data_IF_106313151065
#
_entry.id   IF_106313151065
#
_cell.length_a   1.000
_cell.length_b   1.000
_cell.length_c   1.000
_cell.angle_alpha   90.00
_cell.angle_beta   90.00
_cell.angle_gamma   90.00
#
_symmetry.space_group_name_H-M   'P 1'
#
loop_
_entity.id
_entity.type
_entity.pdbx_description
1 polymer ?
#
# COMPACT_ATOMS: atom_id res chain seq x y z
N UNK A 1 -31.52 -57.40 -37.68
CA UNK A 1 -30.71 -58.48 -37.44
C UNK A 1 -29.29 -58.32 -36.75
N UNK A 2 -29.29 -58.17 -35.32
CA UNK A 2 -28.78 -60.07 -34.82
C UNK A 2 -27.22 -60.03 -34.93
N UNK A 3 -26.67 -59.19 -33.99
CA UNK A 3 -25.74 -60.37 -33.37
C UNK A 3 -24.90 -61.15 -33.58
N UNK A 4 -23.66 -61.07 -32.90
CA UNK A 4 -23.26 -61.44 -31.21
C UNK A 4 -21.89 -60.56 -30.87
N UNK A 5 -21.79 -60.09 -29.77
CA UNK A 5 -21.37 -60.99 -28.59
C UNK A 5 -19.93 -61.85 -28.54
N UNK A 6 -19.03 -62.06 -27.76
CA UNK A 6 -18.85 -61.11 -26.42
C UNK A 6 -16.74 -61.13 -26.22
N UNK A 7 -16.60 -60.55 -25.10
CA UNK A 7 -15.62 -61.28 -24.18
C UNK A 7 -14.35 -60.56 -24.37
N UNK A 8 -12.94 -60.56 -23.46
CA UNK A 8 -12.80 -59.55 -22.22
C UNK A 8 -11.58 -58.44 -22.08
N UNK A 9 -11.51 -57.86 -20.75
CA UNK A 9 -11.65 -57.29 -19.82
C UNK A 9 -11.48 -56.40 -19.73
N UNK A 10 -12.12 -55.42 -19.08
CA UNK A 10 -12.66 -54.97 -17.69
C UNK A 10 -11.59 -54.25 -16.79
N UNK A 11 -11.46 -52.76 -16.48
CA UNK A 11 -11.52 -52.47 -15.11
C UNK A 11 -11.63 -50.63 -15.20
N UNK A 12 -12.55 -50.87 -14.27
CA UNK A 12 -13.12 -49.25 -13.98
C UNK A 12 -12.38 -48.18 -13.34
N UNK A 13 -12.68 -46.75 -13.59
CA UNK A 13 -12.16 -45.89 -12.87
C UNK A 13 -12.69 -44.71 -12.94
N UNK A 14 -13.02 -44.04 -11.65
CA UNK A 14 -13.98 -43.05 -10.79
C UNK A 14 -13.50 -41.80 -11.01
N UNK A 15 -13.99 -40.93 -11.23
CA UNK A 15 -14.19 -39.56 -11.76
C UNK A 15 -14.21 -38.69 -10.00
N UNK A 16 -13.25 -38.21 -9.53
CA UNK A 16 -12.81 -38.06 -8.64
C UNK A 16 -11.92 -36.49 -8.85
N UNK A 17 -12.37 -35.35 -7.59
CA UNK A 17 -11.85 -33.78 -7.48
C UNK A 17 -10.19 -34.12 -7.17
N UNK A 18 -9.71 -33.31 -7.46
CA UNK A 18 -8.52 -33.08 -7.10
C UNK A 18 -8.28 -31.88 -6.65
N UNK A 19 -8.42 -32.11 -4.89
CA UNK A 19 -7.97 -30.93 -3.84
C UNK A 19 -6.56 -30.91 -3.53
N UNK A 20 -5.90 -30.41 -3.65
CA UNK A 20 -4.56 -30.11 -3.60
C UNK A 20 -4.03 -29.73 -2.29
N UNK A 21 -3.78 -30.60 -1.50
CA UNK A 21 -3.24 -30.28 0.16
C UNK A 21 -1.68 -30.78 0.23
N UNK A 22 -1.37 -28.92 0.36
CA UNK A 22 0.33 -29.23 0.68
C UNK A 22 0.69 -30.26 1.56
N UNK A 23 1.20 -31.65 1.69
CA UNK A 23 1.92 -32.14 2.76
C UNK A 23 2.19 -33.47 2.49
N UNK A 24 3.49 -33.71 1.61
CA UNK A 24 3.87 -35.06 1.93
C UNK A 24 5.34 -34.75 1.55
N UNK A 25 6.03 -35.40 2.92
CA UNK A 25 7.82 -35.38 1.91
C UNK A 25 8.03 -36.65 1.51
N UNK A 26 8.74 -37.06 0.18
CA UNK A 26 9.16 -37.90 -0.49
C UNK A 26 10.36 -38.30 -0.03
N UNK A 27 10.36 -39.53 0.95
CA UNK A 27 11.77 -40.04 0.91
C UNK A 27 12.23 -40.80 0.39
N UNK A 28 13.14 -40.37 -0.96
CA UNK A 28 13.98 -41.68 -1.51
C UNK A 28 14.79 -42.53 -0.91
N UNK A 29 14.96 -43.60 -1.59
CA UNK A 29 15.73 -44.61 -0.91
C UNK A 29 17.07 -44.45 -1.62
N UNK A 30 18.18 -43.98 -0.87
CA UNK A 30 19.55 -43.88 -1.38
C UNK A 30 20.53 -42.93 -0.82
N UNK A 31 19.87 -42.17 -0.45
CA UNK A 31 21.14 -40.97 -0.07
C UNK A 31 21.81 -40.88 1.84
N UNK A 32 22.65 -41.32 2.06
CA UNK A 32 23.13 -41.37 3.40
C UNK A 32 23.23 -40.16 3.87
N UNK A 33 23.30 -39.94 5.36
CA UNK A 33 23.52 -38.58 5.75
C UNK A 33 24.83 -37.71 6.32
N UNK A 34 24.93 -37.06 5.73
CA UNK A 34 26.00 -36.06 6.18
C UNK A 34 26.38 -35.08 4.68
N UNK A 35 25.28 -33.96 4.36
CA UNK A 35 26.15 -32.59 3.93
C UNK A 35 24.80 -31.74 4.31
N UNK A 36 25.34 -31.02 4.94
CA UNK A 36 24.51 -29.54 5.04
C UNK A 36 24.44 -28.63 4.29
N UNK A 37 23.57 -29.20 2.67
CA UNK A 37 23.39 -28.04 1.55
C UNK A 37 22.40 -26.89 2.02
N UNK A 38 22.87 -25.83 2.48
CA UNK A 38 22.21 -24.82 2.80
C UNK A 38 21.00 -24.82 1.67
N UNK A 39 20.01 -24.90 1.57
CA UNK A 39 18.60 -24.55 0.52
C UNK A 39 18.40 -23.21 0.75
N UNK A 40 18.94 -22.53 0.66
CA UNK A 40 18.54 -21.26 0.92
C UNK A 40 18.62 -20.33 -0.17
N UNK A 41 18.03 -19.34 -0.93
CA UNK A 41 17.66 -18.71 -2.01
C UNK A 41 17.78 -19.76 -3.20
N UNK A 42 16.48 -20.66 -3.45
CA UNK A 42 15.98 -20.01 -4.87
C UNK A 42 15.75 -18.82 -5.72
N UNK A 43 16.54 -18.73 -6.44
CA UNK A 43 15.88 -17.68 -7.07
C UNK A 43 14.36 -17.90 -7.63
N UNK A 44 13.32 -16.84 -7.79
CA UNK A 44 12.33 -17.50 -8.71
C UNK A 44 12.70 -17.46 -9.63
N UNK A 45 11.95 -19.06 -10.52
CA UNK A 45 11.96 -19.51 -11.44
C UNK A 45 11.26 -19.28 -12.61
N UNK A 46 10.32 -18.09 -12.43
CA UNK A 46 9.07 -17.50 -12.87
C UNK A 46 9.00 -15.75 -12.37
N UNK A 47 8.53 -15.39 -13.70
CA UNK A 47 8.50 -13.58 -13.37
C UNK A 47 6.92 -13.57 -13.56
N UNK A 48 6.21 -12.95 -12.74
CA UNK A 48 4.81 -12.77 -12.82
C UNK A 48 4.73 -11.88 -13.40
N UNK A 49 3.65 -11.73 -14.53
CA UNK A 49 3.47 -10.44 -15.46
C UNK A 49 1.54 -10.45 -15.20
N UNK A 50 1.19 -9.16 -14.62
CA UNK A 50 0.04 -8.73 -14.43
C UNK A 50 -0.50 -7.38 -15.08
N UNK A 51 -1.90 -7.23 -15.77
CA UNK A 51 -2.61 -6.22 -15.71
C UNK A 51 -3.71 -6.48 -14.99
N UNK A 52 -4.32 -5.20 -14.18
CA UNK A 52 -5.07 -4.46 -13.34
C UNK A 52 -5.75 -3.50 -13.67
N UNK A 53 -6.94 -3.55 -14.06
CA UNK A 53 -8.26 -2.93 -14.78
C UNK A 53 -8.97 -2.86 -13.04
N UNK A 54 -8.98 -1.43 -12.52
CA UNK A 54 -10.15 -1.02 -11.70
C UNK A 54 -11.13 -0.12 -12.18
N UNK A 55 -12.41 -0.66 -12.16
CA UNK A 55 -13.37 -0.13 -12.69
C UNK A 55 -14.53 0.14 -11.05
N UNK A 56 -15.63 0.98 -11.66
CA UNK A 56 -16.86 0.95 -11.07
C UNK A 56 -17.93 2.22 -10.95
N UNK A 57 -18.75 2.60 -10.01
CA UNK A 57 -20.03 3.53 -9.89
C UNK A 57 -19.44 5.26 -10.00
N UNK A 58 -17.87 4.93 -10.71
CA UNK A 58 -17.23 6.75 -10.33
C UNK A 58 -16.66 6.14 -12.13
N UNK A 59 -16.56 8.02 -13.17
CA UNK A 59 -15.73 7.64 -13.79
C UNK A 59 -14.10 7.58 -13.50
N UNK A 60 -13.90 7.22 -12.51
CA UNK A 60 -12.80 7.21 -12.01
C UNK A 60 -12.34 5.22 -12.39
N UNK A 61 -11.41 5.37 -13.96
CA UNK A 61 -10.94 4.23 -13.94
C UNK A 61 -9.30 4.08 -14.04
N UNK A 62 -8.67 3.07 -13.65
CA UNK A 62 -7.25 2.56 -13.64
C UNK A 62 -6.93 1.66 -14.59
N UNK A 63 -5.98 1.56 -15.56
CA UNK A 63 -5.29 0.51 -15.83
C UNK A 63 -3.26 0.45 -15.56
N UNK A 64 -3.32 -0.74 -15.13
CA UNK A 64 -2.39 -0.65 -14.19
C UNK A 64 -1.34 -2.12 -15.07
N UNK A 65 -0.24 -1.99 -15.59
CA UNK A 65 1.23 -2.83 -15.75
C UNK A 65 2.15 -3.31 -14.80
N UNK A 66 2.31 -4.43 -14.35
CA UNK A 66 3.16 -5.18 -13.26
C UNK A 66 3.93 -6.67 -13.48
N UNK A 67 5.15 -6.38 -12.78
CA UNK A 67 6.09 -7.49 -13.26
C UNK A 67 6.44 -7.62 -11.94
N UNK A 68 6.49 -8.87 -11.75
CA UNK A 68 7.29 -9.26 -9.89
C UNK A 68 6.65 -8.43 -8.83
N UNK A 69 5.06 -8.19 -9.15
CA UNK A 69 4.40 -7.05 -7.86
C UNK A 69 4.75 -5.91 -8.06
N UNK A 70 6.02 -5.31 -8.68
CA UNK A 70 6.41 -3.84 -9.15
C UNK A 70 5.39 -3.13 -10.63
N UNK A 71 5.33 -2.12 -9.97
CA UNK A 71 4.20 -1.55 -11.09
C UNK A 71 5.22 -0.94 -12.45
N UNK A 72 5.28 -1.29 -13.33
CA UNK A 72 6.28 -0.98 -14.49
C UNK A 72 5.37 0.32 -15.69
N UNK A 73 4.03 -0.08 -15.64
CA UNK A 73 3.21 1.59 -16.35
C UNK A 73 1.93 1.40 -15.81
N UNK A 74 1.54 2.57 -16.23
CA UNK A 74 -0.22 2.92 -16.30
C UNK A 74 -0.53 3.97 -17.22
N UNK A 75 -1.78 4.22 -17.67
CA UNK A 75 -2.73 4.84 -18.41
C UNK A 75 -2.99 5.79 -17.50
N UNK A 76 -2.50 7.13 -18.05
CA UNK A 76 -3.46 8.19 -17.82
C UNK A 76 -4.45 8.49 -18.85
N UNK A 77 -6.09 8.73 -18.25
CA UNK A 77 -6.90 8.57 -19.71
C UNK A 77 -7.23 9.59 -19.68
N UNK A 78 -6.82 10.90 -18.74
CA UNK A 78 -7.37 12.17 -18.97
C UNK A 78 -6.77 12.75 -20.11
N UNK A 79 -5.47 12.51 -19.69
CA UNK A 79 -3.80 13.00 -20.67
C UNK A 79 -4.02 12.31 -21.87
N UNK A 80 -4.74 10.70 -22.01
CA UNK A 80 -4.15 10.07 -23.08
C UNK A 80 -2.77 9.62 -23.23
N UNK A 81 -1.94 8.93 -22.15
CA UNK A 81 -0.83 8.39 -22.29
C UNK A 81 -0.30 7.50 -21.34
N UNK A 82 0.08 6.91 -22.09
CA UNK A 82 1.25 5.53 -21.44
C UNK A 82 2.17 6.70 -20.46
N UNK A 83 2.29 6.12 -18.97
CA UNK A 83 2.96 6.43 -17.79
C UNK A 83 4.27 5.25 -17.44
N UNK A 84 5.14 5.12 -18.08
CA UNK A 84 6.58 4.06 -17.35
C UNK A 84 6.91 4.83 -16.11
N UNK A 85 6.40 3.87 -14.95
CA UNK A 85 7.33 4.20 -13.85
C UNK A 85 8.05 3.54 -13.48
N UNK A 86 9.23 2.64 -14.21
CA UNK A 86 10.60 2.46 -14.12
C UNK A 86 11.30 3.05 -14.28
N UNK A 87 12.80 3.52 -13.46
CA UNK A 87 13.97 4.08 -13.36
C UNK A 87 14.54 4.81 -15.08
N UNK A 88 15.05 5.58 -14.76
CA UNK A 88 15.90 6.25 -16.34
C UNK A 88 16.89 5.18 -16.86
N UNK A 89 17.60 4.65 -15.65
CA UNK A 89 18.35 3.20 -15.45
C UNK A 89 18.00 2.24 -16.29
N UNK A 90 16.74 1.83 -16.40
CA UNK A 90 16.21 0.35 -16.67
C UNK A 90 16.45 0.03 -18.54
N UNK A 91 16.57 1.51 -18.68
CA UNK A 91 15.93 1.38 -20.31
C UNK A 91 14.83 2.01 -20.60
N UNK A 92 14.63 2.34 -22.08
CA UNK A 92 13.41 2.74 -22.41
C UNK A 92 12.63 1.07 -22.58
N UNK A 93 11.75 0.99 -22.34
CA UNK A 93 10.34 0.30 -22.42
C UNK A 93 9.71 0.82 -23.01
N UNK A 94 9.09 0.42 -24.24
CA UNK A 94 7.95 1.00 -24.93
C UNK A 94 7.19 -0.59 -24.90
N UNK A 95 6.08 -0.18 -24.49
CA UNK A 95 4.20 -1.14 -24.79
C UNK A 95 3.43 -1.06 -25.77
N UNK A 96 3.72 -1.78 -27.58
CA UNK A 96 3.11 -1.13 -28.54
C UNK A 96 1.93 -1.74 -28.05
N UNK A 97 0.73 -0.54 -28.67
CA UNK A 97 -0.71 -0.27 -28.21
C UNK A 97 -1.37 -0.15 -26.94
N UNK A 98 -0.44 -0.55 -25.81
CA UNK A 98 -0.94 -0.33 -24.55
C UNK A 98 -2.21 0.65 -24.19
N UNK A 99 -2.05 1.68 -24.72
CA UNK A 99 -3.14 2.43 -24.25
C UNK A 99 -4.50 1.76 -25.38
N UNK A 100 -4.41 2.03 -26.49
CA UNK A 100 -5.34 0.82 -27.00
C UNK A 100 -5.99 -0.28 -26.32
N UNK A 101 -5.14 -1.03 -25.84
CA UNK A 101 -5.63 -2.21 -25.25
C UNK A 101 -6.09 -2.07 -23.67
N UNK A 102 -5.97 -1.20 -23.19
CA UNK A 102 -5.89 -0.06 -21.99
C UNK A 102 -7.71 0.13 -21.83
N UNK A 103 -8.20 0.66 -23.44
CA UNK A 103 -9.61 1.04 -23.00
C UNK A 103 -10.37 0.04 -23.60
N UNK A 104 -9.70 -1.40 -24.34
CA UNK A 104 -10.59 -2.09 -24.53
C UNK A 104 -10.77 -3.38 -23.26
N UNK A 105 -9.99 -3.04 -22.40
CA UNK A 105 -10.03 -4.22 -20.76
C UNK A 105 -10.80 -3.00 -19.94
N UNK A 106 -11.05 -1.68 -20.26
CA UNK A 106 -11.96 -1.02 -19.34
C UNK A 106 -13.06 -1.12 -19.50
N UNK A 107 -13.34 -1.05 -21.13
CA UNK A 107 -14.65 -1.08 -21.51
C UNK A 107 -15.30 -2.45 -20.94
N UNK A 108 -14.31 -4.04 -20.63
CA UNK A 108 -14.48 -5.36 -20.88
C UNK A 108 -15.37 -5.24 -18.99
N UNK A 109 -14.66 -4.11 -18.26
CA UNK A 109 -13.79 -4.24 -17.20
C UNK A 109 -15.82 -3.55 -16.77
N UNK A 110 -15.86 -2.62 -17.22
CA UNK A 110 -17.44 -1.88 -17.00
C UNK A 110 -18.46 -3.07 -17.29
N UNK A 111 -18.50 -3.62 -18.42
CA UNK A 111 -19.69 -4.68 -18.75
C UNK A 111 -19.67 -5.58 -17.92
N UNK A 112 -18.36 -6.16 -17.05
CA UNK A 112 -18.17 -7.28 -16.28
C UNK A 112 -19.02 -7.04 -15.14
N UNK A 113 -18.60 -5.24 -14.68
CA UNK A 113 -19.19 -4.70 -13.24
C UNK A 113 -20.32 -4.64 -13.29
N UNK A 114 -20.56 -4.13 -14.59
CA UNK A 114 -22.74 -4.29 -14.62
C UNK A 114 -23.48 -4.67 -14.44
N UNK A 115 -22.83 -6.41 -14.89
CA UNK A 115 -23.12 -8.00 -14.70
C UNK A 115 -23.29 -8.53 -13.22
N UNK A 116 -22.10 -7.77 -12.57
CA UNK A 116 -21.78 -8.57 -11.36
C UNK A 116 -22.18 -8.15 -9.86
N UNK A 117 -22.30 -6.60 -10.25
CA UNK A 117 -22.55 -5.98 -8.98
C UNK A 117 -23.50 -5.84 -7.93
N UNK A 118 -24.48 -6.53 -8.01
CA UNK A 118 -25.31 -7.10 -7.49
C UNK A 118 -25.17 -8.55 -7.13
N UNK A 119 -24.57 -9.27 -7.48
CA UNK A 119 -24.07 -10.49 -7.44
C UNK A 119 -22.83 -10.70 -6.59
N UNK A 120 -21.61 -9.49 -6.40
CA UNK A 120 -20.57 -9.79 -5.95
C UNK A 120 -20.40 -9.04 -4.57
N UNK A 121 -20.59 -8.90 -3.88
CA UNK A 121 -21.18 -7.98 -2.82
C UNK A 121 -19.60 -8.34 -1.48
N UNK A 122 -19.27 -8.92 -1.43
CA UNK A 122 -18.33 -9.09 -0.14
C UNK A 122 -17.13 -7.69 -0.49
N UNK A 123 -17.71 -6.57 0.28
CA UNK A 123 -17.35 -5.01 0.75
C UNK A 123 -16.02 -4.94 1.87
N UNK A 124 -15.23 -5.08 1.41
CA UNK A 124 -14.55 -4.68 2.83
C UNK A 124 -14.21 -3.11 2.90
N UNK A 125 -14.45 -3.09 4.53
CA UNK A 125 -14.48 -1.64 4.80
C UNK A 125 -13.27 -1.09 4.30
N UNK A 126 -12.79 0.20 4.05
CA UNK A 126 -12.20 1.10 4.00
C UNK A 126 -11.56 1.90 5.48
N UNK A 127 -10.05 1.67 4.95
CA UNK A 127 -9.41 2.32 6.12
C UNK A 127 -8.53 3.48 6.15
N UNK A 128 -9.29 4.61 6.92
CA UNK A 128 -8.11 6.40 6.31
C UNK A 128 -7.13 5.96 8.06
N UNK A 129 -5.93 6.33 7.50
CA UNK A 129 -4.87 6.96 8.05
C UNK A 129 -3.78 7.87 7.89
N UNK A 130 -3.77 8.36 8.53
CA UNK A 130 -1.87 9.71 7.83
C UNK A 130 -0.99 8.68 7.99
N UNK A 131 -0.15 8.88 7.00
CA UNK A 131 0.89 8.81 7.20
C UNK A 131 2.41 9.84 8.05
N UNK A 132 2.41 9.55 9.19
CA UNK A 132 3.23 10.74 10.32
C UNK A 132 4.42 11.01 9.15
N UNK A 133 4.76 12.30 8.98
CA UNK A 133 5.69 12.80 8.25
C UNK A 133 5.99 14.35 9.45
N UNK A 134 7.58 14.26 9.18
CA UNK A 134 7.88 15.29 10.44
C UNK A 134 7.61 16.66 9.41
N UNK A 135 6.89 17.73 10.09
CA UNK A 135 6.40 19.30 9.49
C UNK A 135 7.27 20.13 10.28
N UNK A 136 7.62 21.05 9.21
CA UNK A 136 8.46 22.24 9.64
C UNK A 136 7.37 23.31 9.29
N UNK A 137 6.94 24.39 10.13
CA UNK A 137 6.65 25.96 10.52
C UNK A 137 7.13 26.70 9.62
N UNK A 138 5.61 27.20 8.23
CA UNK A 138 6.21 28.60 7.72
C UNK A 138 6.76 27.65 6.43
N UNK A 139 6.99 26.24 5.77
CA UNK A 139 7.48 25.74 4.86
C UNK A 139 6.02 24.69 4.12
N UNK A 140 6.27 24.93 3.09
CA UNK A 140 5.25 24.11 2.19
C UNK A 140 5.31 22.28 2.51
N UNK A 141 4.76 21.65 3.05
CA UNK A 141 4.47 20.63 3.71
C UNK A 141 3.62 19.61 2.95
N UNK A 142 3.52 18.76 2.92
CA UNK A 142 2.25 17.91 2.29
C UNK A 142 1.67 17.04 3.68
N UNK A 143 0.81 16.92 3.61
CA UNK A 143 -0.63 15.77 4.29
C UNK A 143 -0.33 14.88 3.43
N UNK A 144 -0.36 13.28 3.87
CA UNK A 144 -1.17 12.05 3.01
C UNK A 144 -1.70 11.22 3.98
N UNK A 145 -3.22 11.28 3.09
CA UNK A 145 -4.37 10.56 3.72
C UNK A 145 -3.70 8.78 3.12
N UNK A 146 -3.83 7.85 3.34
CA UNK A 146 -3.66 6.52 2.96
C UNK A 146 -4.60 6.27 3.42
N UNK A 147 -5.91 5.44 2.38
CA UNK A 147 -6.99 4.88 2.48
C UNK A 147 -6.36 3.29 2.64
N UNK A 148 -6.69 2.23 2.71
CA UNK A 148 -6.38 0.80 2.88
C UNK A 148 -7.50 -0.03 2.78
N UNK A 149 -7.18 -0.89 2.28
CA UNK A 149 -7.99 -2.53 3.13
C UNK A 149 -9.28 -2.30 1.97
N UNK A 150 -9.64 -1.29 1.46
CA UNK A 150 -10.86 -1.22 0.88
C UNK A 150 -11.40 -1.91 -0.41
N UNK A 151 -12.65 -2.70 -0.62
CA UNK A 151 -13.26 -3.14 -1.90
C UNK A 151 -14.28 -3.22 -2.27
N UNK A 152 -15.27 -3.19 -3.33
CA UNK A 152 -14.38 -2.80 -4.80
C UNK A 152 -14.25 -1.22 -4.76
N UNK A 153 -13.62 -0.77 -5.38
CA UNK A 153 -13.30 0.85 -6.09
C UNK A 153 -15.08 0.92 -6.30
N UNK A 154 -15.01 2.24 -6.65
CA UNK A 154 -13.90 3.77 -6.44
C UNK A 154 -14.22 3.98 -4.42
N UNK A 155 -13.38 4.78 -4.34
CA UNK A 155 -13.71 5.58 -2.82
C UNK A 155 -13.42 7.09 -2.99
N UNK A 156 -14.02 7.67 -2.50
CA UNK A 156 -14.27 9.31 -2.43
C UNK A 156 -13.21 9.90 -1.04
N UNK A 157 -12.29 10.66 -1.51
CA UNK A 157 -11.72 11.44 -0.20
C UNK A 157 -11.58 12.57 -0.25
N UNK A 158 -12.32 13.20 0.58
CA UNK A 158 -12.31 14.54 0.97
C UNK A 158 -11.53 15.35 1.96
N UNK A 159 -11.09 16.56 1.69
CA UNK A 159 -10.55 17.06 2.51
C UNK A 159 -11.09 18.81 3.10
N UNK A 160 -10.77 18.92 4.39
CA UNK A 160 -11.28 20.15 5.17
C UNK A 160 -9.84 20.49 5.78
N UNK A 161 -9.63 21.91 6.12
CA UNK A 161 -9.19 22.68 6.30
C UNK A 161 -10.11 23.85 7.69
N UNK A 162 -10.32 23.56 9.06
CA UNK A 162 -10.86 24.23 10.06
C UNK A 162 -12.16 24.19 9.28
N UNK A 163 -12.89 22.77 9.22
CA UNK A 163 -14.07 22.54 8.78
C UNK A 163 -14.45 23.20 7.23
N UNK A 164 -13.84 23.69 6.67
CA UNK A 164 -13.68 24.52 5.58
C UNK A 164 -13.15 23.26 4.44
N UNK A 165 -14.09 22.99 3.35
CA UNK A 165 -13.52 21.89 2.53
C UNK A 165 -12.70 22.52 1.31
N UNK A 166 -11.63 22.21 1.44
CA UNK A 166 -10.20 22.16 0.32
C UNK A 166 -9.78 20.82 -0.29
N UNK A 167 -10.67 20.11 -0.73
CA UNK A 167 -10.77 18.69 -1.42
C UNK A 167 -10.13 19.01 -3.19
N UNK A 168 -10.65 20.13 -3.43
CA UNK A 168 -10.06 20.34 -5.03
C UNK A 168 -8.35 20.91 -4.85
N UNK A 169 -7.66 21.07 -3.77
CA UNK A 169 -6.49 21.45 -3.97
C UNK A 169 -5.46 20.16 -3.47
N UNK A 170 -6.05 18.78 -3.45
CA UNK A 170 -5.86 17.92 -2.78
C UNK A 170 -5.27 17.02 -4.14
N UNK A 171 -4.91 15.77 -4.27
CA UNK A 171 -4.34 14.88 -5.61
C UNK A 171 -4.65 13.80 -5.25
N UNK A 172 -5.17 12.69 -5.76
CA UNK A 172 -5.72 11.02 -5.31
C UNK A 172 -5.03 10.65 -6.02
N UNK A 173 -4.22 9.45 -5.92
CA UNK A 173 -3.38 8.65 -6.78
C UNK A 173 -4.41 7.52 -7.30
N UNK A 174 -3.68 6.95 -8.19
CA UNK A 174 -4.31 5.34 -8.98
C UNK A 174 -4.34 4.03 -7.31
N UNK A 175 -5.24 3.24 -7.91
CA UNK A 175 -5.14 2.60 -6.67
C UNK A 175 -4.14 1.10 -7.14
N UNK A 176 -3.63 1.15 -5.53
CA UNK A 176 -2.35 0.33 -5.23
C UNK A 176 -3.05 -1.54 -5.15
N UNK A 177 -2.91 -2.28 -5.77
CA UNK A 177 -3.55 -3.56 -5.33
C UNK A 177 -2.58 -4.50 -4.07
N UNK A 178 -3.57 -4.92 -2.78
CA UNK A 178 -2.66 -6.01 -2.22
C UNK A 178 -3.24 -7.22 -2.76
N UNK A 179 -2.37 -8.08 -1.77
CA UNK A 179 -2.32 -9.44 -2.44
C UNK A 179 -3.21 -10.11 -1.81
N UNK A 180 -4.10 -9.60 -0.77
CA UNK A 180 -5.84 -10.09 -0.46
C UNK A 180 -6.66 -9.67 -1.30
N UNK A 181 -6.49 -8.80 -2.44
CA UNK A 181 -7.49 -8.44 -3.22
C UNK A 181 -8.30 -7.38 -3.07
N UNK A 182 -7.58 -6.62 -1.92
CA UNK A 182 -8.26 -5.04 -1.38
C UNK A 182 -7.16 -3.96 -2.22
N UNK A 183 -7.55 -3.02 -2.35
CA UNK A 183 -6.65 -1.75 -2.68
C UNK A 183 -6.29 -0.37 -1.89
N UNK A 184 -5.86 0.17 -2.00
CA UNK A 184 -5.07 1.20 -1.30
C UNK A 184 -5.23 2.68 -2.24
N UNK A 185 -5.23 3.87 -1.56
CA UNK A 185 -5.19 4.80 -2.29
C UNK A 185 -3.98 6.25 -1.92
N UNK A 186 -3.58 7.20 -1.83
CA UNK A 186 -3.08 7.90 -1.70
C UNK A 186 -3.67 9.36 -1.80
N UNK A 187 -4.84 10.01 -1.06
CA UNK A 187 -4.55 11.64 -1.06
C UNK A 187 -3.73 12.26 -0.31
N UNK A 188 -3.61 13.36 -1.20
CA UNK A 188 -2.21 14.36 -0.69
C UNK A 188 -2.44 15.79 -1.20
N UNK A 189 -2.68 16.03 0.17
CA UNK A 189 -2.92 18.22 0.08
C UNK A 189 -1.93 18.58 0.93
N UNK A 190 -1.29 19.48 -0.35
CA UNK A 190 -0.31 20.77 -0.34
C UNK A 190 -0.81 21.44 1.04
N UNK A 191 0.01 22.08 1.56
CA UNK A 191 -0.29 23.16 2.73
C UNK A 191 1.18 24.10 3.31
N UNK A 192 0.90 25.12 4.07
CA UNK A 192 1.71 25.58 4.80
C UNK A 192 1.06 25.30 6.51
N UNK A 193 1.81 24.65 6.83
CA UNK A 193 1.25 24.71 8.56
C UNK A 193 1.04 26.04 9.27
N UNK A 194 -0.06 26.19 9.96
CA UNK A 194 -0.60 27.26 10.48
C UNK A 194 -0.44 26.65 12.17
N UNK A 195 -0.16 27.32 13.27
CA UNK A 195 -0.22 26.56 14.89
C UNK A 195 -2.06 26.71 14.59
N UNK A 196 -2.37 25.83 15.57
CA UNK A 196 -3.75 25.12 15.84
C UNK A 196 -4.88 24.80 14.84
N UNK A 197 -4.04 24.99 13.56
CA UNK A 197 -4.96 24.06 12.09
C UNK A 197 -5.56 22.80 12.30
N UNK A 198 -6.17 22.47 12.13
CA UNK A 198 -6.81 21.11 12.09
C UNK A 198 -7.64 20.66 10.87
N UNK A 199 -6.49 19.72 10.40
CA UNK A 199 -7.11 19.17 9.11
C UNK A 199 -7.86 18.04 9.15
N UNK A 200 -8.90 17.66 8.43
CA UNK A 200 -8.93 16.12 8.28
C UNK A 200 -9.29 15.65 6.45
N UNK A 201 -9.12 14.35 6.92
CA UNK A 201 -9.54 13.68 5.64
C UNK A 201 -11.08 12.97 6.17
N UNK A 202 -11.76 12.87 5.24
CA UNK A 202 -13.35 12.01 4.99
C UNK A 202 -13.08 10.76 4.13
N UNK A 203 -13.25 9.74 4.11
CA UNK A 203 -13.49 8.92 3.09
C UNK A 203 -14.91 8.31 3.31
N UNK A 204 -15.32 8.10 1.96
CA UNK A 204 -16.55 7.42 1.45
C UNK A 204 -16.49 6.54 0.70
N UNK A 205 -17.22 5.56 1.28
CA UNK A 205 -16.69 3.77 0.47
C UNK A 205 -18.21 2.86 0.78
N UNK A 206 -18.56 2.49 -0.08
CA UNK A 206 -19.66 1.59 0.20
C UNK A 206 -19.75 0.41 0.83
N UNK A 207 -18.67 0.24 1.59
CA UNK A 207 -18.79 -0.45 2.79
C UNK A 207 -19.10 -0.45 4.18
N UNK A 208 -18.59 1.04 3.93
CA UNK A 208 -18.70 1.94 5.34
C UNK A 208 -20.14 3.16 5.22
N UNK A 209 -20.91 2.32 6.36
CA UNK A 209 -23.00 2.62 7.01
C UNK A 209 -22.52 4.49 6.91
N UNK A 210 -21.04 5.23 7.27
CA UNK A 210 -20.97 6.65 7.76
C UNK A 210 -19.57 6.76 7.08
N UNK A 211 -19.46 7.80 6.67
CA UNK A 211 -17.87 8.72 6.46
C UNK A 211 -16.77 8.33 7.27
N UNK A 212 -15.85 7.85 7.16
CA UNK A 212 -14.83 7.53 8.16
C UNK A 212 -14.15 8.94 8.10
N UNK A 213 -13.93 9.95 8.82
CA UNK A 213 -12.68 11.29 9.61
C UNK A 213 -12.10 10.61 9.99
N UNK A 214 -10.82 11.24 9.76
CA UNK A 214 -9.65 11.24 10.37
C UNK A 214 -8.79 12.57 10.82
N UNK A 215 -9.18 13.57 11.64
CA UNK A 215 -8.54 14.44 12.25
C UNK A 215 -6.93 14.12 11.97
N UNK A 216 -6.05 15.69 12.10
CA UNK A 216 -5.12 15.66 11.97
C UNK A 216 -4.36 17.15 12.59
N UNK A 217 -3.98 17.79 13.51
CA UNK A 217 -3.69 18.73 13.87
C UNK A 217 -2.12 19.15 13.85
N UNK A 218 -1.93 20.41 13.92
CA UNK A 218 -0.89 21.10 13.86
C UNK A 218 0.01 21.38 15.04
N UNK A 219 0.37 19.88 16.11
CA UNK A 219 1.15 20.13 17.38
C UNK A 219 2.22 20.88 17.03
N UNK A 220 2.99 21.87 17.51
CA UNK A 220 4.41 22.24 17.52
C UNK A 220 4.84 21.26 18.47
N UNK A 221 5.51 20.51 17.80
CA UNK A 221 7.10 19.85 19.09
C UNK A 221 8.37 21.16 19.16
N UNK A 222 7.94 21.74 19.79
CA UNK A 222 8.98 22.43 20.24
C UNK A 222 10.55 21.96 20.24
N UNK A 223 11.41 22.04 19.96
CA UNK A 223 12.52 21.52 20.27
C UNK A 223 13.04 21.33 21.65
N UNK A 224 13.05 20.27 22.30
CA UNK A 224 13.36 19.58 23.99
C UNK A 224 14.25 20.91 24.15
N UNK A 225 13.92 21.32 25.03
CA UNK A 225 15.21 22.29 25.61
C UNK A 225 15.94 21.30 26.78
N UNK A 226 14.96 20.61 27.28
CA UNK A 226 15.64 19.21 28.13
C UNK A 226 17.30 19.13 28.31
N UNK A 227 17.88 18.76 27.43
CA UNK A 227 19.36 18.32 27.13
C UNK A 227 20.10 19.81 27.07
N UNK A 228 19.58 21.20 27.06
CA UNK A 228 20.15 21.94 27.41
C UNK A 228 20.53 22.78 28.89
N UNK A 229 19.12 22.93 29.39
CA UNK A 229 18.94 22.87 30.54
C UNK A 229 19.65 21.66 31.56
N UNK A 230 19.59 20.33 31.70
CA UNK A 230 20.00 19.76 32.48
C UNK A 230 22.04 19.85 32.26
N UNK A 231 22.26 19.86 30.95
CA UNK A 231 23.77 20.62 30.82
C UNK A 231 24.19 21.81 31.60
N UNK A 232 23.25 23.21 31.64
CA UNK A 232 23.52 23.85 32.11
C UNK A 232 23.46 24.19 33.85
N UNK A 233 22.81 23.06 34.22
CA UNK A 233 22.18 22.72 35.76
C UNK A 233 23.14 22.35 36.22
N UNK A 234 24.02 20.78 35.26
CA UNK A 234 24.67 20.19 35.94
C UNK A 234 26.66 20.52 35.73
N UNK A 235 26.57 21.92 35.03
CA UNK A 235 27.86 22.76 34.84
C UNK A 235 28.10 23.47 35.90
N UNK A 236 26.80 24.13 36.33
CA UNK A 236 26.36 25.27 37.32
C UNK A 236 26.87 24.62 39.08
N UNK A 237 26.30 23.49 39.39
CA UNK A 237 26.95 22.71 40.00
C UNK A 237 27.93 22.08 40.56
N UNK A 238 28.42 21.71 39.37
CA UNK A 238 29.68 20.99 39.12
C UNK A 238 31.08 22.18 39.70
N UNK A 239 30.38 23.47 39.17
CA UNK A 239 31.50 24.76 39.68
C UNK A 239 30.92 24.97 40.81
N UNK A 240 30.20 24.91 41.07
CA UNK A 240 29.92 25.01 43.28
C UNK A 240 30.99 24.12 43.66
N UNK A 241 30.47 22.95 43.47
CA UNK A 241 31.29 21.30 43.93
C UNK A 241 33.02 22.27 44.04
N UNK A 242 33.30 22.48 42.73
CA UNK A 242 34.77 22.50 42.71
C UNK A 242 35.64 23.92 43.56
N UNK A 243 34.63 25.06 43.62
CA UNK A 243 34.88 26.00 44.35
C UNK A 243 34.47 25.88 45.76
N UNK A 244 33.54 25.02 46.34
CA UNK A 244 33.36 24.83 47.76
C UNK A 244 34.92 23.59 48.00
N UNK A 245 34.85 22.62 47.57
CA UNK A 245 35.98 21.81 47.63
C UNK A 245 37.61 22.30 47.25
N UNK A 246 37.67 23.81 47.15
CA UNK A 246 38.93 24.48 47.03
C UNK A 246 39.22 25.32 48.46
N UNK A 247 37.89 25.46 48.57
CA UNK A 247 37.80 26.25 50.25
C UNK A 247 38.22 26.04 51.14
N UNK A 248 37.60 24.46 51.22
CA UNK A 248 37.95 22.85 52.60
C UNK A 248 39.43 23.05 51.99
N UNK A 249 39.75 22.54 51.10
CA UNK A 249 41.23 22.22 50.91
C UNK A 249 42.07 23.48 51.53
N UNK A 250 41.86 24.62 50.98
CA UNK A 250 42.83 25.90 51.28
C UNK A 250 42.75 26.52 52.73
N UNK A 251 41.60 25.76 53.57
CA UNK A 251 41.17 26.30 55.10
C UNK A 251 41.97 25.23 55.89
N UNK A 252 42.08 23.69 55.36
CA UNK A 252 42.27 23.10 56.19
C UNK A 252 43.77 22.52 56.32
N UNK A 253 44.75 23.38 55.72
CA UNK A 253 45.91 23.72 55.89
C UNK A 253 46.81 24.80 56.37
#
# INVERSE_FOLDING_TARGET
MLTQRDHTNVANGITGVLTFYPTRQIVLPGFTANSHINIASFFSRYHEYGQIEACGDSDQEDFIVQFDDEQVAHIDFKEQKEIITLPDFAGQIEFPSLYEDAKKATSICRTIFDMLKEVYINSSEAIAQFIPKMIQLNVKNTLICHVTGFFPPPVRVSWTKNNVNVTDESTLSRYYPNKDGTLNVFSRLSFIPEEGDIYSCSVEHKALQQPQTRTWDVEITEPSNGPSVFCGVGLALGLLGLATGVFFIAKGN
#
